data_IF_344361108394
#
_entry.id   IF_344361108394
#
_cell.length_a   1.000
_cell.length_b   1.000
_cell.length_c   1.000
_cell.angle_alpha   90.00
_cell.angle_beta   90.00
_cell.angle_gamma   90.00
#
_symmetry.space_group_name_H-M   'P 1'
#
loop_
_entity.id
_entity.type
_entity.pdbx_description
1 polymer ?
#
# COMPACT_ATOMS: atom_id res chain seq x y z
N UNK A 1 37.35 4.21 62.89
CA UNK A 1 37.47 5.89 63.48
C UNK A 1 37.33 6.50 61.55
N UNK A 2 36.13 6.98 61.23
CA UNK A 2 35.43 8.29 61.78
C UNK A 2 34.60 8.78 61.22
N UNK A 3 33.33 8.36 61.40
CA UNK A 3 31.99 9.39 61.68
C UNK A 3 32.21 10.69 61.08
N UNK A 4 31.16 11.26 60.47
CA UNK A 4 30.82 12.41 60.47
C UNK A 4 30.62 13.24 58.76
N UNK A 5 29.29 13.17 57.98
CA UNK A 5 27.97 14.09 58.43
C UNK A 5 27.09 14.21 57.99
N UNK A 6 25.38 14.33 57.99
CA UNK A 6 24.57 14.89 57.30
C UNK A 6 24.59 16.96 56.99
N UNK A 7 24.36 16.70 55.76
CA UNK A 7 23.47 17.88 55.68
C UNK A 7 21.96 17.78 54.80
N UNK A 8 21.10 17.89 55.51
CA UNK A 8 19.88 18.30 54.72
C UNK A 8 19.39 19.88 54.23
N UNK A 9 18.97 19.81 52.67
CA UNK A 9 18.78 21.12 52.83
C UNK A 9 17.80 20.77 51.49
N UNK A 10 15.98 20.75 51.80
CA UNK A 10 15.21 20.66 51.65
C UNK A 10 14.45 22.43 51.07
N UNK A 11 14.37 22.60 50.07
CA UNK A 11 13.45 23.70 49.82
C UNK A 11 12.74 23.37 48.55
N UNK A 12 11.47 24.00 49.55
CA UNK A 12 10.03 23.64 48.68
C UNK A 12 10.15 24.78 48.31
N UNK A 13 9.88 25.42 47.03
CA UNK A 13 9.16 26.62 46.09
C UNK A 13 7.86 26.03 45.60
N UNK A 14 6.79 26.33 46.26
CA UNK A 14 5.41 26.43 45.69
C UNK A 14 5.34 27.67 44.42
N UNK A 15 4.84 27.57 43.79
CA UNK A 15 5.10 28.91 43.09
C UNK A 15 3.12 28.46 41.91
N UNK A 16 2.07 28.83 42.67
CA UNK A 16 0.76 29.15 42.89
C UNK A 16 0.15 29.43 40.79
N UNK A 17 -0.68 28.33 40.93
CA UNK A 17 -1.57 28.68 40.03
C UNK A 17 -2.02 30.09 39.02
N UNK A 18 -1.95 30.92 38.28
CA UNK A 18 -3.00 31.64 37.67
C UNK A 18 -3.84 31.32 36.79
N UNK A 19 -5.31 30.92 36.99
CA UNK A 19 -6.10 30.30 36.17
C UNK A 19 -6.80 31.42 35.40
N UNK A 20 -6.79 32.02 34.16
CA UNK A 20 -6.84 32.88 33.31
C UNK A 20 -7.93 32.73 32.19
N UNK A 21 -8.81 32.41 32.69
CA UNK A 21 -9.93 32.37 32.14
C UNK A 21 -10.70 32.96 31.05
N UNK A 22 -10.56 32.84 29.54
CA UNK A 22 -11.32 34.26 29.01
C UNK A 22 -12.73 33.30 28.41
N UNK A 23 -13.28 33.82 28.62
CA UNK A 23 -14.87 33.44 28.10
C UNK A 23 -15.27 34.67 26.55
N UNK A 24 -15.29 34.85 25.97
CA UNK A 24 -16.00 35.24 24.29
C UNK A 24 -16.44 34.32 23.07
N UNK A 25 -18.14 34.63 23.42
CA UNK A 25 -18.72 34.35 22.39
C UNK A 25 -18.52 34.06 20.89
N UNK A 26 -19.93 33.13 21.08
CA UNK A 26 -20.67 33.15 20.06
C UNK A 26 -21.13 34.10 18.80
N UNK A 27 -21.07 33.71 17.25
CA UNK A 27 -21.10 34.14 16.50
C UNK A 27 -22.08 33.36 15.52
N UNK A 28 -23.55 33.33 15.93
CA UNK A 28 -24.23 33.18 14.51
C UNK A 28 -24.56 34.03 13.42
N UNK A 29 -24.04 33.28 12.34
CA UNK A 29 -24.00 33.75 10.95
C UNK A 29 -25.09 32.65 10.47
N UNK A 30 -26.26 33.13 10.26
CA UNK A 30 -27.07 32.75 9.09
C UNK A 30 -27.50 32.83 7.34
N UNK A 31 -27.54 32.08 6.72
CA UNK A 31 -28.57 32.06 5.44
C UNK A 31 -27.90 32.69 4.50
N UNK A 32 -27.56 32.17 3.25
CA UNK A 32 -27.90 31.87 1.86
C UNK A 32 -28.45 31.10 1.18
N UNK A 33 -29.73 30.91 0.99
CA UNK A 33 -30.35 29.90 0.25
C UNK A 33 -30.06 30.85 -1.41
N UNK A 34 -29.76 29.35 -2.02
CA UNK A 34 -29.15 29.35 -3.69
C UNK A 34 -29.74 28.90 -4.15
N UNK A 35 -31.19 28.39 -4.54
CA UNK A 35 -31.79 28.36 -6.47
C UNK A 35 -31.50 27.03 -6.76
N UNK A 36 -32.54 26.23 -7.05
CA UNK A 36 -32.96 25.07 -7.73
C UNK A 36 -32.91 25.47 -9.62
N UNK A 37 -32.05 24.91 -10.34
CA UNK A 37 -31.80 25.08 -11.71
C UNK A 37 -32.16 23.52 -11.93
N UNK A 38 -33.58 23.64 -12.40
CA UNK A 38 -34.12 22.37 -13.20
C UNK A 38 -33.83 22.59 -14.82
N UNK A 39 -33.39 21.98 -15.39
CA UNK A 39 -33.49 22.00 -16.88
C UNK A 39 -33.87 20.42 -16.98
N UNK A 40 -35.38 20.46 -18.18
CA UNK A 40 -35.69 19.29 -18.71
C UNK A 40 -35.34 20.19 -19.95
N UNK A 41 -35.11 18.32 -20.90
CA UNK A 41 -35.33 18.57 -22.48
C UNK A 41 -35.75 17.29 -22.48
N UNK A 42 -36.45 17.22 -23.13
CA UNK A 42 -37.20 17.05 -24.38
C UNK A 42 -36.86 15.98 -25.20
N UNK A 43 -37.65 14.63 -25.14
CA UNK A 43 -37.74 13.57 -26.13
C UNK A 43 -37.98 14.12 -27.73
N UNK A 44 -37.39 13.30 -28.53
CA UNK A 44 -38.16 13.64 -29.84
C UNK A 44 -37.75 12.25 -30.63
N UNK A 45 -39.17 11.14 -30.55
CA UNK A 45 -39.45 10.36 -31.29
C UNK A 45 -39.90 11.05 -33.11
N UNK A 46 -38.75 10.38 -33.81
CA UNK A 46 -39.55 10.33 -35.14
C UNK A 46 -39.42 9.09 -35.51
N UNK A 47 -40.92 9.11 -36.56
CA UNK A 47 -41.46 7.73 -36.61
C UNK A 47 -40.72 7.05 -38.13
N UNK A 48 -40.96 5.29 -38.46
CA UNK A 48 -41.35 5.05 -39.48
C UNK A 48 -41.82 5.78 -40.28
N UNK A 49 -41.31 5.25 -41.98
CA UNK A 49 -42.81 5.12 -42.80
C UNK A 49 -42.32 3.50 -43.89
N UNK A 50 -42.98 2.45 -43.32
CA UNK A 50 -43.31 0.97 -44.27
C UNK A 50 -43.58 2.07 -45.62
N UNK A 51 -43.50 1.09 -46.27
CA UNK A 51 -43.71 1.20 -48.27
C UNK A 51 -43.80 -0.31 -48.41
N UNK A 52 -44.33 -0.94 -48.55
CA UNK A 52 -45.18 -1.96 -49.36
C UNK A 52 -44.29 -2.43 -50.68
N UNK A 53 -44.76 -3.99 -50.70
CA UNK A 53 -44.59 -4.79 -51.78
C UNK A 53 -44.34 -4.28 -53.51
N UNK A 54 -43.75 -5.59 -53.89
CA UNK A 54 -43.96 -5.79 -55.14
C UNK A 54 -43.40 -7.42 -55.57
N UNK A 55 -44.62 -8.14 -56.20
CA UNK A 55 -43.83 -9.24 -56.17
C UNK A 55 -44.00 -9.17 -57.89
N UNK A 56 -42.67 -9.52 -58.46
CA UNK A 56 -42.66 -10.29 -59.63
C UNK A 56 -42.28 -11.48 -59.83
N UNK A 57 -42.53 -12.51 -60.09
CA UNK A 57 -42.40 -14.22 -60.91
C UNK A 57 -41.05 -14.13 -61.83
N UNK A 58 -40.13 -14.65 -61.93
CA UNK A 58 -39.60 -14.40 -63.32
C UNK A 58 -39.11 -16.14 -62.93
N UNK A 59 -39.50 -16.92 -63.45
CA UNK A 59 -39.14 -18.55 -63.88
C UNK A 59 -38.50 -18.40 -65.06
N UNK A 60 -37.29 -18.71 -64.86
CA UNK A 60 -36.10 -19.01 -65.63
C UNK A 60 -35.03 -19.81 -65.91
N UNK A 61 -35.03 -21.48 -66.50
CA UNK A 61 -34.13 -22.41 -66.00
C UNK A 61 -32.44 -22.38 -65.67
N UNK A 62 -32.08 -22.72 -64.89
CA UNK A 62 -30.92 -23.85 -64.18
C UNK A 62 -30.11 -24.28 -65.01
N UNK A 63 -29.09 -23.96 -66.12
CA UNK A 63 -28.46 -24.72 -66.65
C UNK A 63 -27.67 -25.98 -65.59
N UNK A 64 -27.23 -27.14 -66.15
CA UNK A 64 -26.44 -28.18 -65.10
C UNK A 64 -25.01 -27.59 -64.39
N UNK A 65 -24.61 -26.51 -65.18
CA UNK A 65 -23.40 -26.61 -65.08
C UNK A 65 -23.48 -25.13 -63.92
N UNK A 66 -24.65 -24.49 -63.55
CA UNK A 66 -25.03 -23.72 -62.20
C UNK A 66 -24.81 -24.19 -61.44
N UNK A 67 -25.25 -25.76 -61.49
CA UNK A 67 -25.54 -26.28 -60.05
C UNK A 67 -24.27 -27.42 -59.68
N UNK A 68 -23.10 -27.72 -60.63
CA UNK A 68 -21.98 -28.11 -60.31
C UNK A 68 -20.76 -27.27 -59.16
N UNK A 69 -21.05 -25.31 -59.71
CA UNK A 69 -20.32 -24.72 -59.23
C UNK A 69 -20.73 -24.02 -57.79
N UNK A 70 -22.05 -24.00 -57.80
CA UNK A 70 -22.91 -23.89 -56.57
C UNK A 70 -22.40 -25.22 -55.69
N UNK A 71 -22.05 -26.53 -55.29
CA UNK A 71 -21.97 -27.27 -54.71
C UNK A 71 -20.70 -27.39 -54.72
N UNK A 72 -20.08 -26.89 -55.46
CA UNK A 72 -18.23 -27.07 -55.14
C UNK A 72 -17.65 -25.90 -53.89
N UNK A 73 -18.98 -24.57 -54.37
CA UNK A 73 -18.63 -23.50 -53.70
C UNK A 73 -18.70 -23.72 -51.92
N UNK A 74 -20.35 -24.52 -51.89
CA UNK A 74 -20.13 -24.74 -50.61
C UNK A 74 -19.57 -25.82 -49.77
N UNK A 75 -19.21 -26.52 -50.35
CA UNK A 75 -18.68 -27.27 -49.89
C UNK A 75 -17.40 -27.05 -49.37
N UNK A 76 -16.82 -26.17 -49.98
CA UNK A 76 -15.35 -25.52 -49.45
C UNK A 76 -15.59 -24.50 -48.69
N UNK A 77 -16.53 -23.31 -48.44
CA UNK A 77 -17.20 -22.59 -47.62
C UNK A 77 -17.53 -23.68 -46.61
N UNK A 78 -17.60 -25.24 -46.11
CA UNK A 78 -18.45 -25.74 -45.37
C UNK A 78 -16.83 -25.86 -44.39
N UNK A 79 -15.69 -26.76 -45.25
CA UNK A 79 -14.36 -26.86 -45.03
C UNK A 79 -13.84 -25.81 -43.83
N UNK A 80 -13.44 -24.87 -45.19
CA UNK A 80 -13.46 -23.77 -44.10
C UNK A 80 -13.79 -23.30 -42.78
N UNK A 81 -15.02 -23.38 -42.90
CA UNK A 81 -15.77 -22.82 -41.40
C UNK A 81 -15.47 -23.93 -40.20
N UNK A 82 -15.25 -25.18 -40.56
CA UNK A 82 -14.67 -26.17 -39.66
C UNK A 82 -13.50 -25.69 -38.92
N UNK A 83 -12.52 -25.66 -40.10
CA UNK A 83 -11.29 -25.39 -39.76
C UNK A 83 -11.29 -24.05 -38.82
N UNK A 84 -11.88 -23.40 -39.00
CA UNK A 84 -11.84 -22.27 -38.08
C UNK A 84 -12.69 -22.25 -36.81
N UNK A 85 -13.59 -23.13 -36.94
CA UNK A 85 -13.99 -23.50 -35.73
C UNK A 85 -12.86 -24.16 -34.68
N UNK A 86 -12.20 -25.08 -35.34
CA UNK A 86 -10.93 -25.89 -34.89
C UNK A 86 -9.91 -25.26 -34.21
N UNK A 87 -9.60 -23.99 -34.80
CA UNK A 87 -8.45 -23.01 -34.48
C UNK A 87 -9.09 -22.08 -33.15
N UNK A 88 -10.48 -21.85 -33.56
CA UNK A 88 -10.96 -20.93 -32.37
C UNK A 88 -11.49 -21.71 -31.15
N UNK A 89 -11.38 -22.88 -31.28
CA UNK A 89 -11.47 -23.74 -30.13
C UNK A 89 -9.98 -23.96 -28.91
N UNK A 90 -8.80 -23.96 -29.77
CA UNK A 90 -7.48 -24.58 -29.51
C UNK A 90 -7.31 -23.15 -29.15
N UNK A 91 -7.69 -22.03 -29.58
CA UNK A 91 -6.84 -20.53 -29.27
C UNK A 91 -7.68 -19.95 -27.86
N UNK A 92 -9.23 -20.38 -27.63
CA UNK A 92 -9.85 -20.32 -26.42
C UNK A 92 -8.99 -21.30 -24.81
N UNK A 93 -9.04 -22.80 -25.39
CA UNK A 93 -8.17 -23.26 -24.52
C UNK A 93 -6.88 -22.67 -23.61
N UNK A 94 -5.87 -22.13 -24.59
CA UNK A 94 -4.62 -21.77 -24.25
C UNK A 94 -5.35 -20.24 -23.57
N UNK A 95 -5.60 -19.80 -24.38
CA UNK A 95 -6.07 -18.82 -23.10
C UNK A 95 -6.40 -18.54 -21.88
N UNK A 96 -7.16 -19.30 -21.36
CA UNK A 96 -8.17 -19.47 -20.21
C UNK A 96 -6.85 -20.21 -19.69
N UNK A 97 -5.73 -20.61 -19.84
CA UNK A 97 -4.98 -21.00 -19.01
C UNK A 97 -3.48 -19.93 -18.57
N UNK A 98 -3.79 -18.53 -19.76
CA UNK A 98 -2.60 -17.34 -19.65
C UNK A 98 -3.02 -16.53 -17.98
N UNK A 99 -4.38 -16.77 -17.65
CA UNK A 99 -4.25 -15.91 -16.24
C UNK A 99 -4.28 -16.72 -15.07
N UNK A 100 -4.13 -17.61 -15.05
CA UNK A 100 -3.79 -18.81 -14.36
C UNK A 100 -1.91 -18.80 -13.92
N UNK A 101 -1.35 -18.49 -15.40
CA UNK A 101 0.19 -18.17 -14.60
C UNK A 101 0.20 -17.24 -14.41
N UNK A 102 0.01 -16.26 -14.91
CA UNK A 102 0.29 -15.01 -13.91
C UNK A 102 -0.11 -14.86 -12.86
N UNK A 103 -1.30 -15.65 -11.87
CA UNK A 103 -1.40 -15.55 -10.48
C UNK A 103 -0.26 -16.33 -9.44
N UNK A 104 0.21 -17.17 -10.57
CA UNK A 104 1.80 -17.76 -10.05
C UNK A 104 2.76 -16.81 -9.43
N UNK A 105 3.04 -15.56 -9.75
CA UNK A 105 4.19 -15.41 -10.36
C UNK A 105 4.39 -14.57 -8.81
N UNK A 106 3.77 -14.32 -7.78
CA UNK A 106 3.41 -13.51 -6.91
C UNK A 106 4.36 -14.44 -5.70
N UNK A 107 5.50 -14.24 -5.52
CA UNK A 107 6.43 -14.95 -3.99
C UNK A 107 6.94 -13.94 -3.36
N UNK A 108 5.93 -13.33 -2.84
CA UNK A 108 6.51 -12.36 -1.58
C UNK A 108 7.22 -13.36 0.03
N UNK A 109 8.05 -13.27 -0.89
CA UNK A 109 9.22 -13.88 0.57
C UNK A 109 9.07 -12.90 2.06
N UNK A 110 8.38 -12.11 2.28
CA UNK A 110 7.51 -11.20 3.41
C UNK A 110 7.24 -12.74 4.36
N UNK A 111 7.61 -12.56 5.23
CA UNK A 111 8.03 -13.36 6.32
C UNK A 111 7.18 -12.91 7.25
N UNK A 112 7.40 -11.56 7.88
CA UNK A 112 6.36 -10.59 8.63
C UNK A 112 6.78 -9.03 8.23
N UNK A 113 5.33 -8.21 8.35
CA UNK A 113 5.12 -6.88 8.33
C UNK A 113 4.33 -6.21 9.29
N UNK A 114 4.80 -5.59 9.73
CA UNK A 114 3.78 -4.48 10.84
C UNK A 114 4.18 -3.17 11.04
N UNK A 115 3.32 -2.33 11.45
CA UNK A 115 3.22 -1.17 11.49
C UNK A 115 2.72 -0.92 13.03
N UNK A 116 3.53 0.32 13.70
CA UNK A 116 2.98 0.54 14.67
C UNK A 116 2.61 2.20 14.76
N UNK A 117 0.98 2.72 14.90
CA UNK A 117 1.13 4.03 15.17
C UNK A 117 1.72 4.68 16.10
N UNK A 118 2.55 5.87 15.89
CA UNK A 118 2.14 6.95 16.92
C UNK A 118 1.07 7.30 17.52
N UNK A 119 1.58 8.14 18.66
CA UNK A 119 0.93 9.25 19.06
C UNK A 119 0.39 10.61 18.11
N UNK A 120 -0.85 10.96 18.24
CA UNK A 120 -1.55 12.27 17.20
C UNK A 120 -0.58 13.28 17.50
N UNK A 121 -0.53 13.41 18.62
CA UNK A 121 -0.08 14.53 19.16
C UNK A 121 1.52 14.37 18.97
N UNK A 122 2.27 13.87 18.36
CA UNK A 122 3.64 13.58 18.05
C UNK A 122 4.09 12.44 18.79
N UNK A 123 5.00 11.95 17.91
CA UNK A 123 6.31 10.73 18.54
C UNK A 123 6.99 11.25 19.58
N UNK A 124 6.86 11.06 21.33
CA UNK A 124 7.62 10.86 22.05
C UNK A 124 8.71 10.34 21.95
N UNK A 125 10.41 10.75 22.29
CA UNK A 125 11.40 10.29 22.54
C UNK A 125 11.39 8.94 23.40
N UNK A 126 10.19 9.17 24.62
CA UNK A 126 10.23 8.37 25.55
C UNK A 126 9.54 6.87 25.18
N UNK A 127 8.94 7.02 24.12
CA UNK A 127 7.99 6.07 23.28
C UNK A 127 8.34 5.30 22.34
N UNK A 128 8.82 4.34 22.84
CA UNK A 128 9.86 3.09 21.85
C UNK A 128 8.70 2.20 21.16
N UNK A 129 8.50 2.07 20.03
CA UNK A 129 7.96 1.14 19.38
C UNK A 129 8.35 -0.20 19.08
N UNK A 130 8.18 -1.32 19.80
CA UNK A 130 8.43 -2.96 19.74
C UNK A 130 7.59 -3.45 19.17
N UNK A 131 8.56 -4.40 18.10
CA UNK A 131 7.89 -5.50 16.93
C UNK A 131 8.64 -6.51 17.67
N UNK A 132 7.79 -7.44 17.94
CA UNK A 132 7.50 -8.57 18.60
C UNK A 132 7.42 -9.80 17.68
N UNK A 133 8.70 -10.48 17.30
CA UNK A 133 8.90 -11.42 16.17
C UNK A 133 7.82 -12.45 16.51
N UNK A 134 6.92 -13.29 15.60
CA UNK A 134 6.33 -14.91 16.49
C UNK A 134 7.52 -15.76 16.28
N UNK A 135 6.93 -16.77 16.83
CA UNK A 135 8.02 -17.80 16.66
C UNK A 135 7.84 -18.92 15.37
N UNK A 136 6.89 -18.60 14.93
CA UNK A 136 7.13 -19.12 13.17
C UNK A 136 7.85 -18.99 12.52
N UNK A 137 8.28 -17.75 12.92
CA UNK A 137 9.65 -17.42 11.37
C UNK A 137 10.70 -18.21 11.52
N UNK A 138 11.43 -18.69 10.84
CA UNK A 138 12.42 -19.44 11.02
C UNK A 138 13.51 -18.99 10.87
N UNK A 139 14.83 -19.87 11.34
CA UNK A 139 16.03 -19.40 11.42
C UNK A 139 16.44 -18.85 10.02
N UNK A 140 17.39 -18.10 9.99
CA UNK A 140 17.64 -17.81 8.41
C UNK A 140 18.30 -16.00 8.32
N UNK A 141 18.69 -15.97 7.44
CA UNK A 141 18.79 -14.13 6.96
C UNK A 141 18.09 -13.47 6.22
N UNK A 142 17.67 -12.44 6.57
CA UNK A 142 16.59 -11.99 6.12
C UNK A 142 17.09 -9.99 5.87
N UNK A 143 16.32 -10.09 4.69
CA UNK A 143 16.12 -8.45 4.48
C UNK A 143 15.46 -7.80 5.71
N UNK A 144 16.11 -6.55 5.96
CA UNK A 144 14.80 -5.93 6.93
C UNK A 144 14.91 -4.15 5.93
N UNK A 145 13.86 -4.07 6.38
CA UNK A 145 13.37 -2.42 5.51
C UNK A 145 12.60 -2.32 6.76
N UNK A 146 12.76 -0.65 7.03
CA UNK A 146 11.99 0.20 7.73
C UNK A 146 10.71 0.89 7.42
N UNK A 147 9.57 1.22 7.36
CA UNK A 147 9.11 1.58 6.42
C UNK A 147 8.36 2.72 7.60
N UNK A 148 8.17 4.00 6.93
CA UNK A 148 8.00 5.07 7.62
C UNK A 148 6.49 5.90 6.38
N UNK A 149 4.92 5.94 7.61
CA UNK A 149 4.19 6.93 7.33
C UNK A 149 4.55 8.26 7.53
N UNK A 150 4.91 9.25 6.75
CA UNK A 150 4.84 10.68 7.41
C UNK A 150 3.76 11.60 6.63
N UNK A 151 3.37 12.72 7.23
CA UNK A 151 2.63 13.82 6.22
C UNK A 151 2.97 15.08 5.84
N UNK A 152 2.49 15.23 5.09
CA UNK A 152 3.48 16.68 4.49
C UNK A 152 3.71 17.31 5.40
N UNK A 153 3.02 17.36 6.39
CA UNK A 153 3.70 18.78 7.78
C UNK A 153 4.72 17.88 8.17
N UNK A 154 5.40 16.63 7.76
CA UNK A 154 6.91 16.81 8.84
C UNK A 154 8.14 17.68 8.28
N UNK A 155 8.46 17.98 8.89
CA UNK A 155 9.28 19.31 9.02
C UNK A 155 10.47 19.40 8.49
N UNK A 156 11.14 17.98 8.69
CA UNK A 156 12.16 18.05 8.22
C UNK A 156 12.49 16.97 6.68
N UNK A 157 13.75 16.82 6.31
CA UNK A 157 14.08 16.14 5.51
C UNK A 157 14.63 14.89 5.52
N UNK A 158 15.08 14.70 6.63
CA UNK A 158 15.60 13.14 7.02
C UNK A 158 15.18 12.79 8.43
N UNK A 159 15.00 11.80 8.79
CA UNK A 159 14.62 11.08 10.33
C UNK A 159 15.80 10.27 10.65
N UNK A 160 16.34 10.37 12.00
CA UNK A 160 17.09 9.59 13.12
C UNK A 160 16.52 8.88 13.92
N UNK A 161 16.99 7.25 13.52
CA UNK A 161 15.86 6.86 14.67
C UNK A 161 17.23 5.85 15.09
N UNK A 162 16.97 5.52 16.36
CA UNK A 162 17.77 4.55 17.00
C UNK A 162 17.16 2.93 16.98
N UNK A 163 17.92 1.63 16.32
CA UNK A 163 16.75 0.68 16.42
C UNK A 163 17.59 -0.53 16.94
N UNK A 164 16.96 -0.93 18.30
CA UNK A 164 17.58 -2.07 18.67
C UNK A 164 16.93 -3.24 17.91
N UNK A 165 17.78 -4.18 17.91
CA UNK A 165 17.27 -5.89 18.09
C UNK A 165 17.87 -6.25 18.59
N UNK A 166 17.14 -7.77 19.24
CA UNK A 166 17.85 -8.93 19.68
C UNK A 166 17.90 -10.42 19.18
N UNK A 167 17.77 -10.24 17.66
CA UNK A 167 17.73 -11.38 16.56
C UNK A 167 18.55 -12.54 16.89
N UNK A 168 19.32 -12.63 17.78
CA UNK A 168 20.17 -13.32 17.94
C UNK A 168 20.70 -14.61 18.82
N UNK A 169 19.16 -14.89 19.49
CA UNK A 169 18.95 -15.43 21.40
C UNK A 169 20.02 -15.08 22.19
N UNK A 170 19.86 -13.48 22.36
CA UNK A 170 20.85 -12.95 23.23
C UNK A 170 19.70 -12.02 24.32
N UNK A 171 19.68 -11.78 25.76
CA UNK A 171 18.84 -11.06 26.13
C UNK A 171 19.57 -9.20 26.30
N UNK A 172 20.84 -9.32 25.18
CA UNK A 172 21.30 -8.08 25.02
C UNK A 172 20.73 -7.44 23.47
N UNK A 173 20.42 -6.45 23.25
CA UNK A 173 20.13 -5.37 22.40
C UNK A 173 21.37 -4.83 21.65
N UNK A 174 21.34 -5.34 20.16
CA UNK A 174 22.46 -4.69 19.59
C UNK A 174 21.40 -3.65 18.97
N UNK A 175 21.94 -2.03 19.01
CA UNK A 175 21.28 -0.93 18.44
C UNK A 175 22.32 -0.34 18.02
N UNK A 176 21.65 0.03 16.37
CA UNK A 176 22.16 1.11 15.48
C UNK A 176 21.39 2.10 15.39
N UNK A 177 22.45 3.27 14.64
CA UNK A 177 21.43 4.40 14.58
C UNK A 177 21.33 4.46 12.64
N UNK A 178 20.04 5.03 12.37
CA UNK A 178 19.91 4.94 11.17
C UNK A 178 19.83 6.14 10.62
N UNK A 179 19.64 6.60 9.48
CA UNK A 179 19.32 8.17 9.15
C UNK A 179 18.23 7.76 7.54
N UNK A 180 17.35 8.30 7.18
CA UNK A 180 16.85 8.02 6.92
C UNK A 180 15.76 9.44 5.58
N UNK A 181 16.26 9.25 4.31
CA UNK A 181 16.00 10.95 3.49
C UNK A 181 14.07 10.41 3.69
N UNK A 182 13.32 11.41 3.72
CA UNK A 182 11.79 11.41 3.81
C UNK A 182 11.40 12.16 2.79
N UNK A 183 12.53 13.34 2.14
CA UNK A 183 12.35 14.02 0.70
C UNK A 183 13.71 14.42 0.63
N UNK A 184 13.55 14.55 -0.74
CA UNK A 184 14.64 14.87 -1.93
C UNK A 184 15.16 16.30 -1.61
N UNK A 185 16.28 16.30 -2.48
CA UNK A 185 17.08 17.79 -2.33
C UNK A 185 16.21 18.92 -2.34
N UNK A 186 15.29 18.97 -2.97
CA UNK A 186 14.34 20.00 -3.63
C UNK A 186 13.16 20.24 -2.54
N UNK A 187 12.85 19.03 -1.97
CA UNK A 187 12.11 18.91 -0.58
C UNK A 187 10.62 18.50 -0.75
N UNK A 188 10.79 17.66 -1.89
CA UNK A 188 9.75 17.14 -2.18
C UNK A 188 10.03 15.44 -1.37
N UNK A 189 8.78 15.22 -1.12
CA UNK A 189 8.05 13.78 0.19
C UNK A 189 8.44 12.87 -0.35
N UNK A 190 9.37 12.23 -0.72
CA UNK A 190 9.01 10.47 -0.76
C UNK A 190 8.49 9.65 0.13
N UNK A 191 7.77 8.98 -1.45
CA UNK A 191 7.06 7.52 -0.60
C UNK A 191 5.69 8.28 -1.47
N UNK A 192 4.67 7.09 -1.80
CA UNK A 192 3.34 6.95 -2.52
C UNK A 192 2.43 6.81 -1.32
N UNK A 193 1.48 7.53 -2.15
CA UNK A 193 0.22 7.76 -0.91
C UNK A 193 -0.89 8.77 -0.92
N UNK A 194 -2.08 8.59 -0.87
CA UNK A 194 -3.33 9.48 -1.31
C UNK A 194 -3.40 10.55 0.20
N UNK A 195 -3.98 12.04 -0.26
CA UNK A 195 -4.21 13.14 0.59
C UNK A 195 -3.10 13.61 1.37
N UNK A 196 -1.72 13.93 0.63
CA UNK A 196 -1.10 14.16 2.11
C UNK A 196 0.08 13.12 3.04
N UNK A 197 -0.81 12.09 2.75
CA UNK A 197 0.48 11.13 3.14
C UNK A 197 1.17 10.45 2.72
N UNK A 198 2.36 10.49 3.17
CA UNK A 198 2.90 9.04 2.34
C UNK A 198 3.87 8.01 2.59
N UNK A 199 3.60 6.91 2.48
CA UNK A 199 4.54 5.95 2.80
C UNK A 199 5.84 5.64 2.16
N UNK A 200 6.80 5.11 2.62
CA UNK A 200 8.03 4.68 1.86
C UNK A 200 8.77 3.15 2.81
N UNK A 201 9.50 2.34 2.38
CA UNK A 201 10.07 1.57 2.47
C UNK A 201 11.29 1.89 2.26
N UNK A 202 12.54 1.49 3.33
CA UNK A 202 13.54 2.29 3.56
C UNK A 202 14.81 1.28 3.61
N UNK A 203 15.71 0.54 3.29
CA UNK A 203 16.57 -0.80 3.56
C UNK A 203 17.01 -0.13 4.75
N UNK A 204 17.31 -1.09 5.83
CA UNK A 204 17.82 -1.63 7.04
C UNK A 204 18.80 -1.91 7.04
N UNK A 205 18.72 -3.46 6.92
CA UNK A 205 20.23 -4.13 6.90
C UNK A 205 19.49 -5.33 5.74
N UNK A 206 20.86 -5.07 4.70
CA UNK A 206 20.57 -6.59 3.60
C UNK A 206 20.56 -7.98 4.10
N UNK A 207 21.38 -7.82 5.26
CA UNK A 207 21.33 -9.49 5.88
C UNK A 207 21.36 -9.60 7.46
N UNK A 208 20.43 -10.43 7.53
CA UNK A 208 20.34 -9.93 9.57
C UNK A 208 20.15 -11.60 9.80
N UNK A 209 20.67 -12.13 10.53
CA UNK A 209 20.60 -13.30 10.69
C UNK A 209 19.59 -13.57 11.37
N UNK A 210 18.57 -14.22 11.98
CA UNK A 210 17.66 -14.17 13.10
C UNK A 210 17.87 -16.24 13.09
N UNK A 211 18.37 -16.22 14.54
CA UNK A 211 17.98 -17.86 15.15
C UNK A 211 16.83 -17.86 15.11
N UNK A 212 16.80 -19.74 15.31
CA UNK A 212 15.28 -20.08 15.60
C UNK A 212 15.50 -20.24 17.48
N UNK A 213 14.27 -20.03 18.10
CA UNK A 213 13.44 -20.76 19.34
C UNK A 213 14.00 -20.20 20.94
N UNK A 214 13.58 -20.29 21.44
CA UNK A 214 13.84 -20.00 23.08
C UNK A 214 13.51 -18.52 23.54
N UNK A 215 13.84 -17.72 22.71
CA UNK A 215 13.67 -16.56 23.24
C UNK A 215 13.14 -15.15 22.35
N UNK A 216 12.59 -14.47 23.24
CA UNK A 216 11.23 -13.12 22.74
C UNK A 216 12.14 -12.41 21.95
N UNK A 217 12.42 -12.64 20.29
CA UNK A 217 12.89 -11.88 19.39
C UNK A 217 12.49 -10.77 19.10
N UNK A 218 13.14 -9.28 19.22
CA UNK A 218 12.02 -8.40 18.92
C UNK A 218 12.97 -7.22 18.00
N UNK A 219 12.17 -6.02 17.69
CA UNK A 219 13.07 -5.29 17.42
C UNK A 219 12.23 -4.01 18.37
N UNK A 220 12.90 -2.93 18.79
CA UNK A 220 13.02 -1.26 19.32
C UNK A 220 13.15 -0.28 18.28
N UNK A 221 12.61 0.49 18.07
CA UNK A 221 12.66 1.19 17.27
C UNK A 221 12.28 2.87 17.99
N UNK A 222 12.83 3.70 18.04
CA UNK A 222 13.19 5.20 18.90
C UNK A 222 13.55 6.18 18.00
N UNK A 223 12.65 7.31 17.79
CA UNK A 223 13.67 8.37 16.98
C UNK A 223 14.60 8.99 18.07
N UNK A 224 15.65 9.55 17.31
CA UNK A 224 16.89 10.30 17.82
C UNK A 224 16.60 12.17 17.49
N UNK A 225 15.78 12.73 16.78
CA UNK A 225 15.78 13.72 16.54
C UNK A 225 15.84 14.64 17.27
N UNK A 226 15.92 16.14 17.53
CA UNK A 226 15.63 17.40 18.35
C UNK A 226 14.52 17.72 19.10
N UNK A 227 13.54 17.26 18.52
CA UNK A 227 11.94 17.79 18.65
C UNK A 227 11.46 16.67 19.42
N UNK A 228 10.94 17.15 20.29
CA UNK A 228 10.17 16.22 21.01
C UNK A 228 8.85 16.66 21.89
N UNK A 229 7.93 16.62 21.30
CA UNK A 229 7.17 15.02 20.22
C UNK A 229 7.55 15.56 18.98
N UNK A 230 7.79 14.26 17.94
CA UNK A 230 8.45 14.55 16.75
C UNK A 230 7.19 14.20 15.87
N UNK A 231 6.41 15.50 15.28
CA UNK A 231 5.52 15.84 14.48
C UNK A 231 5.26 15.10 13.17
N UNK A 232 4.38 15.06 12.65
CA UNK A 232 4.69 14.59 11.32
C UNK A 232 4.79 12.79 10.94
N UNK A 233 4.90 12.47 11.71
CA UNK A 233 5.12 10.85 11.91
C UNK A 233 3.67 9.97 12.13
N UNK A 234 3.26 9.55 11.09
CA UNK A 234 1.72 8.47 11.79
C UNK A 234 2.20 7.37 11.84
N UNK A 235 2.96 6.57 11.42
CA UNK A 235 3.67 4.98 11.78
C UNK A 235 4.64 4.80 11.18
N UNK A 236 5.62 3.71 12.06
CA UNK A 236 6.38 3.65 11.54
C UNK A 236 6.14 2.06 11.96
N UNK A 237 7.18 1.04 10.64
CA UNK A 237 7.16 -0.21 10.45
C UNK A 237 8.10 -1.20 10.05
N UNK A 238 8.03 -2.29 10.37
CA UNK A 238 9.26 -3.10 10.31
C UNK A 238 8.91 -4.19 9.37
N UNK A 239 9.71 -4.61 7.88
CA UNK A 239 9.35 -5.92 7.27
C UNK A 239 10.57 -6.41 6.43
N UNK A 240 10.21 -8.24 7.17
CA UNK A 240 11.50 -8.93 6.54
C UNK A 240 11.35 -9.63 5.87
N UNK A 241 12.13 -9.59 5.13
CA UNK A 241 12.20 -11.04 3.48
C UNK A 241 13.29 -11.53 3.74
N UNK A 242 12.66 -12.69 3.85
CA UNK A 242 13.83 -14.07 3.81
C UNK A 242 14.41 -14.08 2.61
N UNK A 243 15.72 -14.20 3.03
CA UNK A 243 16.90 -14.29 1.59
C UNK A 243 16.87 -16.51 1.40
N UNK A 244 16.67 -16.13 0.15
CA UNK A 244 16.66 -16.98 -0.40
C UNK A 244 18.70 -17.77 -0.35
N UNK A 245 18.48 -18.84 0.69
CA UNK A 245 20.29 -19.64 0.46
C UNK A 245 20.70 -19.90 -0.71
N UNK A 246 21.35 -19.44 -1.58
CA UNK A 246 21.80 -19.87 -2.97
C UNK A 246 21.78 -21.67 -2.75
N UNK A 247 20.80 -21.96 -3.79
CA UNK A 247 21.25 -23.75 -4.07
C UNK A 247 22.67 -24.02 -4.39
N UNK A 248 23.33 -24.86 -3.63
CA UNK A 248 24.46 -25.61 -4.00
C UNK A 248 24.27 -26.67 -4.88
#
# INVERSE_FOLDING_TARGET
LEKTGLNNHARRTATTLKKKTVSGKTAVGKNATGKIGKTETETETDAVPTTATMKEAVKTGTTEAERKTTITTTETRAKLRMKSHKLLHQLKNKLTWLPILILAACQNNTVYHSYEPVSLDGWSKSDTLVYTLPNSIPAGNYEVEIGIRHQESYPYRDLWLEIGHNTQDSLVYITDTLQLFLADEAGNKTGDGPCGLYQCGLPYKASLPIRAEGSTRAFRIVHIMTDNPLTGISDVGIRLRRLESPMN
#
